data_IF_725702011932
#
_entry.id   IF_725702011932
#
_cell.length_a   1.000
_cell.length_b   1.000
_cell.length_c   1.000
_cell.angle_alpha   90.00
_cell.angle_beta   90.00
_cell.angle_gamma   90.00
#
_symmetry.space_group_name_H-M   'P 1'
#
loop_
_entity.id
_entity.type
_entity.pdbx_description
1 polymer ?
#
# COMPACT_ATOMS: atom_id res chain seq x y z
N UNK A 1 0.61 5.71 -40.23
CA UNK A 1 0.73 5.99 -39.02
C UNK A 1 -0.09 6.73 -38.37
N UNK A 2 -0.40 6.49 -37.00
CA UNK A 2 -1.21 6.89 -35.95
C UNK A 2 -0.92 8.12 -35.79
N UNK A 3 -1.98 9.32 -35.65
CA UNK A 3 -1.68 10.75 -34.96
C UNK A 3 -2.44 10.42 -33.31
N UNK A 4 -1.31 11.34 -32.92
CA UNK A 4 -1.14 11.51 -31.53
C UNK A 4 -2.34 11.70 -31.11
N UNK A 5 -3.44 11.58 -30.08
CA UNK A 5 -4.57 12.16 -28.97
C UNK A 5 -4.49 11.85 -28.23
N UNK A 6 -5.38 12.99 -27.26
CA UNK A 6 -5.30 12.25 -25.65
C UNK A 6 -6.01 11.29 -25.49
N UNK A 7 -7.39 10.65 -26.50
CA UNK A 7 -8.35 10.02 -26.26
C UNK A 7 -7.35 8.65 -26.72
N UNK A 8 -6.21 8.41 -27.50
CA UNK A 8 -5.65 6.92 -27.66
C UNK A 8 -4.71 6.91 -26.56
N UNK A 9 -4.51 7.68 -25.86
CA UNK A 9 -3.54 7.53 -25.08
C UNK A 9 -4.37 6.94 -24.07
N UNK A 10 -5.12 7.74 -23.26
CA UNK A 10 -6.21 6.85 -22.16
C UNK A 10 -6.36 5.68 -22.48
N UNK A 11 -6.68 5.48 -23.77
CA UNK A 11 -7.32 3.90 -24.28
C UNK A 11 -5.89 2.61 -24.16
N UNK A 12 -5.22 3.21 -24.29
CA UNK A 12 -3.71 2.50 -24.40
C UNK A 12 -3.32 2.27 -22.73
N UNK A 13 -3.33 3.60 -21.56
CA UNK A 13 -3.08 3.39 -20.71
C UNK A 13 -4.69 2.05 -19.58
N UNK A 14 -5.96 2.16 -20.70
CA UNK A 14 -6.82 1.34 -19.97
C UNK A 14 -6.35 0.26 -19.97
N UNK A 15 -5.67 0.05 -21.16
CA UNK A 15 -5.75 -1.73 -21.90
C UNK A 15 -3.90 -2.11 -21.29
N UNK A 16 -3.35 -1.67 -20.66
CA UNK A 16 -1.85 -1.62 -20.31
C UNK A 16 -2.14 -2.54 -19.22
N UNK A 17 -1.25 -3.66 -19.05
CA UNK A 17 -1.07 -5.24 -18.32
C UNK A 17 0.45 -4.74 -17.90
N UNK A 18 0.65 -5.69 -16.69
CA UNK A 18 2.01 -6.03 -16.16
C UNK A 18 2.70 -6.59 -17.15
N UNK A 19 2.51 -7.00 -18.23
CA UNK A 19 3.07 -7.96 -19.23
C UNK A 19 4.56 -6.96 -19.84
N UNK A 20 5.07 -7.47 -20.15
CA UNK A 20 6.27 -6.75 -20.54
C UNK A 20 6.39 -5.88 -22.13
N UNK A 21 5.37 -7.50 -22.95
CA UNK A 21 5.17 -6.55 -23.95
C UNK A 21 4.06 -5.43 -24.10
N UNK A 22 3.21 -5.44 -23.48
CA UNK A 22 2.23 -4.43 -23.31
C UNK A 22 2.81 -2.94 -22.72
N UNK A 23 4.35 -2.92 -21.76
CA UNK A 23 5.08 -2.44 -21.42
C UNK A 23 5.59 -1.43 -22.19
N UNK A 24 6.23 -2.31 -23.42
CA UNK A 24 6.99 -2.27 -24.28
C UNK A 24 6.76 -1.28 -25.64
N UNK A 25 5.15 -1.98 -25.76
CA UNK A 25 4.61 -1.43 -27.02
C UNK A 25 3.84 0.41 -26.50
N UNK A 26 3.66 0.46 -25.01
CA UNK A 26 2.88 1.66 -25.09
C UNK A 26 4.03 2.59 -25.08
N UNK A 27 5.39 2.02 -24.25
CA UNK A 27 7.06 2.99 -24.20
C UNK A 27 7.58 3.44 -25.75
N UNK A 28 7.01 2.29 -26.78
CA UNK A 28 7.71 3.00 -28.17
C UNK A 28 6.78 3.60 -28.72
N UNK A 29 5.38 3.65 -28.32
CA UNK A 29 4.45 4.86 -28.91
C UNK A 29 4.77 6.07 -28.44
N UNK A 30 5.21 6.46 -27.06
CA UNK A 30 5.46 7.13 -26.38
C UNK A 30 6.79 8.15 -26.84
N UNK A 31 8.01 7.11 -27.17
CA UNK A 31 8.73 7.94 -27.89
C UNK A 31 8.72 8.25 -29.56
N UNK A 32 8.07 7.51 -30.18
CA UNK A 32 7.36 8.11 -31.21
C UNK A 32 6.81 9.13 -31.30
N UNK A 33 5.99 9.68 -30.23
CA UNK A 33 5.47 10.97 -29.90
C UNK A 33 5.64 11.88 -28.97
N UNK A 34 7.34 11.77 -28.86
CA UNK A 34 8.18 12.72 -27.52
C UNK A 34 7.57 14.23 -27.53
N UNK A 35 7.13 14.45 -29.10
CA UNK A 35 7.08 15.81 -29.46
C UNK A 35 5.20 16.29 -28.42
N UNK A 36 5.04 15.49 -27.84
CA UNK A 36 3.82 15.90 -27.27
C UNK A 36 4.02 15.54 -25.85
N UNK A 37 4.83 15.83 -25.37
CA UNK A 37 5.09 15.58 -23.66
C UNK A 37 4.32 15.88 -23.10
N UNK A 38 4.04 17.62 -23.06
CA UNK A 38 3.42 18.04 -22.02
C UNK A 38 1.88 17.58 -21.96
N UNK A 39 1.16 17.58 -22.85
CA UNK A 39 -0.32 16.63 -23.63
C UNK A 39 -0.03 15.09 -22.63
N UNK A 40 1.18 14.62 -22.99
CA UNK A 40 1.47 13.06 -22.48
C UNK A 40 0.97 12.92 -21.00
N UNK A 41 2.16 13.52 -20.35
CA UNK A 41 2.32 13.94 -18.89
C UNK A 41 1.19 14.49 -18.38
N UNK A 42 0.58 15.31 -18.67
CA UNK A 42 -0.95 15.83 -18.04
C UNK A 42 -2.05 15.06 -18.34
N UNK A 43 -2.10 13.76 -19.24
CA UNK A 43 -3.15 13.08 -19.72
C UNK A 43 -3.21 11.98 -18.51
N UNK A 44 -1.45 10.94 -18.55
CA UNK A 44 -0.86 10.68 -17.37
C UNK A 44 -1.01 10.61 -15.63
N UNK A 45 -0.97 11.86 -15.69
CA UNK A 45 -1.43 12.17 -14.04
C UNK A 45 -2.63 12.40 -13.84
N UNK A 46 -4.04 12.41 -15.07
CA UNK A 46 -4.98 12.77 -15.10
C UNK A 46 -5.73 11.22 -14.28
N UNK A 47 -4.81 10.18 -15.15
CA UNK A 47 -5.52 8.78 -15.31
C UNK A 47 -5.06 8.30 -14.24
N UNK A 48 -3.38 8.33 -13.59
CA UNK A 48 -3.33 8.07 -12.12
C UNK A 48 -4.08 9.10 -10.95
N UNK A 49 -4.24 9.80 -11.07
CA UNK A 49 -5.47 10.67 -10.04
C UNK A 49 -6.88 9.56 -10.13
N UNK A 50 -7.61 9.52 -11.27
CA UNK A 50 -8.38 8.77 -11.40
C UNK A 50 -8.49 7.17 -10.42
N UNK A 51 -7.51 6.52 -10.99
CA UNK A 51 -6.88 5.12 -10.40
C UNK A 51 -6.93 5.24 -8.65
N UNK A 52 -6.14 6.61 -8.40
CA UNK A 52 -6.12 6.98 -6.84
C UNK A 52 -7.38 6.82 -5.86
N UNK A 53 -8.55 8.04 -6.75
CA UNK A 53 -9.36 8.38 -6.07
C UNK A 53 -10.55 6.94 -6.08
N UNK A 54 -10.19 5.92 -7.32
CA UNK A 54 -10.68 4.72 -7.11
C UNK A 54 -10.73 3.73 -6.19
N UNK A 55 -9.36 3.92 -6.14
CA UNK A 55 -8.83 3.16 -5.51
C UNK A 55 -9.26 3.22 -3.13
N UNK A 56 -9.38 4.84 -3.39
CA UNK A 56 -9.78 5.51 -2.12
C UNK A 56 -11.27 5.69 -1.86
N UNK A 57 -12.19 5.22 -2.97
CA UNK A 57 -13.33 5.57 -3.11
C UNK A 57 -13.84 3.68 -2.63
N UNK A 58 -12.87 2.84 -3.43
CA UNK A 58 -13.04 1.25 -3.05
C UNK A 58 -12.82 0.57 -1.98
N UNK A 59 -11.96 1.78 -1.38
CA UNK A 59 -11.08 1.36 0.17
C UNK A 59 -12.27 1.91 1.40
N UNK A 60 -12.94 2.86 0.84
CA UNK A 60 -13.87 3.75 2.04
C UNK A 60 -14.87 2.68 1.43
N UNK A 61 -15.49 1.94 0.50
CA UNK A 61 -16.53 1.06 0.78
C UNK A 61 -16.34 -0.40 1.67
N UNK A 62 -15.04 -0.75 1.04
CA UNK A 62 -14.93 -1.96 1.90
C UNK A 62 -14.83 -1.14 3.49
N UNK A 63 -14.04 -0.52 3.89
CA UNK A 63 -13.96 0.20 5.44
C UNK A 63 -15.41 0.42 5.75
N UNK A 64 -16.37 0.81 4.46
CA UNK A 64 -17.79 0.88 5.74
C UNK A 64 -18.11 -0.68 5.96
N UNK A 65 -18.40 -1.31 5.06
CA UNK A 65 -18.50 -2.92 5.59
C UNK A 65 -18.22 -3.43 6.78
N UNK A 66 -16.78 -2.98 6.90
CA UNK A 66 -16.07 -2.97 7.77
C UNK A 66 -16.53 -2.29 9.44
N UNK A 67 -17.18 -1.25 9.12
CA UNK A 67 -17.54 -0.23 10.25
C UNK A 67 -19.07 -0.42 11.01
N UNK A 68 -19.96 -1.31 10.30
CA UNK A 68 -21.17 -1.36 10.54
C UNK A 68 -21.22 -2.63 11.93
N UNK A 69 -20.66 -3.42 11.76
CA UNK A 69 -19.80 -3.94 13.17
C UNK A 69 -19.53 -3.66 14.63
N UNK A 70 -19.00 -2.12 14.54
CA UNK A 70 -18.35 -2.03 15.67
C UNK A 70 -18.90 -0.15 15.89
N UNK A 71 -20.35 0.26 15.73
CA UNK A 71 -20.42 1.30 16.21
C UNK A 71 -21.41 1.21 17.41
N UNK A 72 -21.23 0.46 18.57
CA UNK A 72 -21.66 0.92 19.45
C UNK A 72 -20.90 1.23 21.08
N UNK A 73 -20.83 2.89 21.82
CA UNK A 73 -19.94 3.08 23.10
C UNK A 73 -18.81 3.64 22.88
N UNK A 74 -18.83 4.70 22.89
CA UNK A 74 -17.79 5.49 23.66
C UNK A 74 -17.79 6.84 23.70
N UNK A 75 -18.23 7.91 24.73
CA UNK A 75 -17.91 9.23 24.29
C UNK A 75 -16.58 9.86 24.76
N UNK A 76 -16.41 11.10 24.21
CA UNK A 76 -15.28 11.74 24.14
C UNK A 76 -14.90 12.12 25.95
N UNK A 77 -13.77 11.75 25.98
CA UNK A 77 -12.88 12.48 27.36
C UNK A 77 -11.80 13.54 26.88
N UNK A 78 -12.10 14.54 26.95
CA UNK A 78 -11.31 15.28 26.93
C UNK A 78 -11.05 15.78 28.30
N UNK A 79 -9.67 14.95 28.68
CA UNK A 79 -8.95 15.33 29.40
C UNK A 79 -7.92 16.26 29.46
N UNK A 80 -7.45 17.15 30.51
CA UNK A 80 -6.76 17.80 30.13
C UNK A 80 -5.43 17.89 30.32
N UNK A 81 -4.28 17.46 29.52
CA UNK A 81 -3.29 16.77 29.51
C UNK A 81 -1.93 17.69 30.18
N UNK A 82 -1.48 17.31 31.30
CA UNK A 82 -0.52 18.05 32.00
C UNK A 82 1.20 18.75 30.98
N UNK A 83 1.59 19.76 30.86
CA UNK A 83 2.23 20.16 30.07
C UNK A 83 3.47 19.53 29.97
N UNK A 84 3.96 19.09 31.23
CA UNK A 84 4.79 18.15 31.74
C UNK A 84 4.98 16.80 30.62
N UNK A 85 3.92 16.66 29.85
CA UNK A 85 3.93 15.04 28.96
C UNK A 85 4.89 15.07 28.03
N UNK A 86 5.32 16.32 27.58
CA UNK A 86 6.08 16.12 26.37
C UNK A 86 7.48 15.52 26.12
N UNK A 87 7.98 15.10 26.79
CA UNK A 87 9.26 13.85 27.09
C UNK A 87 8.32 12.72 26.78
N UNK A 88 7.79 12.27 27.32
CA UNK A 88 7.19 10.92 27.63
C UNK A 88 6.83 10.40 25.87
N UNK A 89 5.73 11.54 25.26
CA UNK A 89 5.57 11.24 24.19
C UNK A 89 6.63 10.96 22.80
N UNK A 90 7.63 11.77 23.43
CA UNK A 90 8.88 12.25 22.63
C UNK A 90 9.48 10.51 22.71
N UNK A 91 9.60 9.81 23.55
CA UNK A 91 9.98 8.72 24.10
C UNK A 91 9.35 7.68 23.06
N UNK A 92 8.23 7.49 23.31
CA UNK A 92 6.83 6.80 22.86
C UNK A 92 7.01 6.59 21.28
N UNK A 93 6.63 7.62 20.93
CA UNK A 93 6.96 7.97 19.23
C UNK A 93 8.25 7.57 18.74
N UNK A 94 9.71 7.87 19.34
CA UNK A 94 10.81 7.25 18.78
C UNK A 94 10.79 5.91 18.96
N UNK A 95 10.69 5.13 19.83
CA UNK A 95 10.58 3.85 19.84
C UNK A 95 9.72 3.21 19.09
N UNK A 96 8.15 4.10 18.43
CA UNK A 96 7.39 3.32 17.66
C UNK A 96 8.25 3.17 16.44
N UNK A 97 8.66 4.10 16.07
CA UNK A 97 8.98 4.89 14.82
C UNK A 97 10.34 3.58 14.80
N UNK A 98 11.75 3.46 15.38
CA UNK A 98 12.42 2.28 15.57
C UNK A 98 11.64 0.68 15.12
N UNK A 99 10.63 0.54 16.14
CA UNK A 99 9.97 -0.12 15.84
C UNK A 99 9.54 -0.81 14.50
N UNK A 100 9.07 0.22 13.65
CA UNK A 100 8.67 0.23 12.20
C UNK A 100 9.87 0.11 11.25
N UNK A 101 11.11 0.30 11.54
CA UNK A 101 12.22 0.28 10.67
C UNK A 101 12.20 -1.26 10.51
N UNK A 102 12.10 -2.22 11.88
CA UNK A 102 12.37 -3.83 11.27
C UNK A 102 10.90 -4.24 11.04
N UNK A 103 10.02 -3.56 10.19
CA UNK A 103 8.53 -4.17 10.59
C UNK A 103 8.80 -4.92 9.07
N UNK A 104 7.59 -6.07 8.78
CA UNK A 104 7.48 -7.11 8.08
C UNK A 104 7.33 -6.62 6.46
N UNK A 105 7.16 -5.56 6.38
CA UNK A 105 7.22 -4.99 4.73
C UNK A 105 8.50 -4.63 4.70
N UNK A 106 9.31 -4.94 5.82
CA UNK A 106 11.05 -4.53 5.54
C UNK A 106 12.00 -5.62 5.25
N UNK A 107 10.75 -7.29 5.38
CA UNK A 107 11.50 -8.31 5.24
C UNK A 107 11.73 -8.98 4.05
N UNK A 108 12.61 -8.67 2.95
CA UNK A 108 12.88 -8.94 1.64
C UNK A 108 12.88 -10.30 1.73
N UNK A 109 13.96 -11.20 2.48
CA UNK A 109 13.84 -12.25 1.78
C UNK A 109 12.50 -13.17 2.13
N UNK A 110 11.40 -13.04 2.82
CA UNK A 110 10.09 -13.39 2.67
C UNK A 110 9.14 -12.95 0.91
N UNK A 111 9.44 -11.99 1.32
CA UNK A 111 8.95 -11.51 -0.18
C UNK A 111 9.60 -12.02 -1.49
N UNK A 112 10.70 -11.84 -1.38
CA UNK A 112 11.17 -12.59 -2.76
C UNK A 112 11.23 -14.21 -2.71
N UNK A 113 11.13 -14.74 -1.51
CA UNK A 113 10.02 -16.03 -1.66
C UNK A 113 9.55 -16.37 -2.25
N UNK A 114 8.06 -15.53 -1.72
CA UNK A 114 6.42 -15.26 -2.47
C UNK A 114 6.94 -14.71 -3.83
N UNK A 115 7.52 -13.98 -4.04
CA UNK A 115 7.68 -13.59 -5.46
C UNK A 115 8.37 -14.86 -6.99
N UNK A 116 9.13 -15.42 -5.87
CA UNK A 116 10.14 -16.77 -6.72
C UNK A 116 8.65 -18.03 -6.70
N UNK A 117 7.38 -17.81 -6.01
CA UNK A 117 6.43 -18.85 -6.00
C UNK A 117 6.22 -19.33 -7.45
N UNK A 118 6.27 -20.64 -7.90
CA UNK A 118 6.29 -21.12 -9.38
C UNK A 118 4.34 -20.56 -9.42
N UNK A 119 4.33 -21.00 -11.20
CA UNK A 119 3.04 -20.15 -11.71
C UNK A 119 2.07 -20.86 -11.34
N UNK A 120 2.38 -22.80 -11.54
CA UNK A 120 1.93 -24.22 -10.98
C UNK A 120 0.81 -23.71 -9.50
N UNK A 121 1.08 -22.97 -8.84
CA UNK A 121 0.59 -22.86 -7.30
C UNK A 121 0.00 -21.65 -7.47
N UNK A 122 -0.29 -21.00 -8.02
CA UNK A 122 -1.27 -20.13 -8.18
C UNK A 122 -2.22 -19.74 -9.77
N UNK A 123 -2.07 -20.24 -10.68
CA UNK A 123 -3.14 -20.43 -11.96
C UNK A 123 -3.16 -22.22 -12.02
N UNK A 124 -4.73 -22.39 -12.03
CA UNK A 124 -5.33 -23.52 -11.66
C UNK A 124 -5.03 -24.08 -13.28
N UNK A 125 -5.63 -23.55 -14.26
CA UNK A 125 -5.05 -23.93 -15.82
C UNK A 125 -4.34 -24.54 -15.88
N UNK A 126 -2.94 -24.33 -15.13
CA UNK A 126 -1.72 -25.68 -15.12
C UNK A 126 -1.82 -27.03 -14.25
N UNK A 127 -2.96 -27.18 -13.98
CA UNK A 127 -2.95 -28.66 -13.30
C UNK A 127 -3.21 -29.52 -14.34
N UNK A 128 -4.09 -29.33 -15.71
CA UNK A 128 -4.09 -30.02 -17.03
C UNK A 128 -2.88 -30.19 -17.49
N UNK A 129 -1.74 -29.83 -16.97
CA UNK A 129 -0.16 -30.67 -17.29
C UNK A 129 0.29 -31.69 -16.47
N UNK A 130 -0.83 -31.52 -15.35
CA UNK A 130 -0.36 -32.61 -14.86
C UNK A 130 -0.64 -34.08 -14.74
N UNK A 131 -0.10 -34.82 -15.17
CA UNK A 131 -0.16 -36.32 -15.99
C UNK A 131 0.18 -37.58 -15.04
N UNK A 132 0.98 -37.26 -14.02
CA UNK A 132 1.28 -38.33 -12.95
C UNK A 132 1.53 -37.59 -11.47
N UNK A 133 0.82 -39.15 -10.79
CA UNK A 133 0.91 -38.56 -9.45
C UNK A 133 1.95 -37.92 -8.74
N UNK A 134 3.36 -38.22 -9.20
CA UNK A 134 4.47 -38.03 -8.41
C UNK A 134 4.66 -36.19 -8.56
N UNK A 135 3.95 -36.31 -10.03
CA UNK A 135 4.17 -34.85 -10.00
C UNK A 135 3.23 -33.49 -9.20
N UNK A 136 2.15 -34.48 -9.42
CA UNK A 136 0.79 -33.77 -8.45
C UNK A 136 1.20 -33.69 -6.76
N UNK A 137 1.69 -35.24 -6.42
CA UNK A 137 2.53 -34.92 -4.88
C UNK A 137 3.47 -33.89 -4.54
N UNK A 138 4.15 -33.23 -5.69
CA UNK A 138 5.38 -32.64 -5.47
C UNK A 138 4.67 -30.81 -5.58
N UNK A 139 3.78 -30.76 -6.48
CA UNK A 139 2.86 -29.51 -6.54
C UNK A 139 1.90 -29.23 -5.49
N UNK A 140 1.47 -30.46 -4.85
CA UNK A 140 0.86 -30.28 -3.71
C UNK A 140 1.86 -29.93 -2.45
N UNK A 141 2.81 -29.80 -2.25
CA UNK A 141 3.76 -30.26 -1.00
C UNK A 141 3.83 -28.39 -0.86
N UNK A 142 4.10 -27.81 -2.15
CA UNK A 142 4.92 -26.90 -2.94
C UNK A 142 3.27 -25.87 -2.59
N UNK A 143 2.19 -26.23 -2.74
CA UNK A 143 1.00 -25.27 -2.82
C UNK A 143 0.36 -25.02 -1.04
N UNK A 144 0.93 -26.35 -0.29
CA UNK A 144 1.03 -26.21 0.81
C UNK A 144 2.09 -25.21 2.08
N UNK A 145 3.41 -25.25 1.32
CA UNK A 145 4.38 -24.67 1.53
C UNK A 145 3.57 -22.55 1.14
N UNK A 146 3.58 -23.02 0.56
CA UNK A 146 3.37 -21.62 -0.45
C UNK A 146 1.65 -20.97 0.23
N UNK A 147 1.27 -21.64 0.60
CA UNK A 147 -0.17 -20.82 1.60
C UNK A 147 0.26 -21.02 2.88
N UNK A 148 1.09 -21.87 3.67
CA UNK A 148 1.67 -21.30 4.83
C UNK A 148 2.29 -20.11 5.06
N UNK A 149 3.30 -19.53 4.04
CA UNK A 149 4.04 -18.46 4.14
C UNK A 149 3.38 -17.34 3.76
N UNK A 150 2.06 -17.59 2.63
CA UNK A 150 1.56 -16.29 2.89
C UNK A 150 0.01 -15.74 3.74
N UNK A 151 -0.12 -16.91 4.38
CA UNK A 151 -0.52 -16.44 5.62
C UNK A 151 0.30 -16.01 6.66
N UNK A 152 1.26 -16.21 6.95
CA UNK A 152 2.31 -15.97 7.64
C UNK A 152 2.39 -14.75 7.31
N UNK A 153 2.74 -14.21 6.17
CA UNK A 153 3.39 -12.63 5.61
C UNK A 153 2.03 -11.81 5.93
N UNK A 154 0.87 -12.23 5.31
CA UNK A 154 -0.44 -11.25 5.04
C UNK A 154 -1.05 -10.99 7.17
N UNK A 155 -0.82 -12.36 8.05
CA UNK A 155 -0.99 -11.71 9.32
C UNK A 155 0.04 -10.86 9.84
N UNK A 156 1.35 -10.79 9.65
CA UNK A 156 2.34 -10.34 9.80
C UNK A 156 2.27 -8.46 9.24
N UNK A 157 1.73 -8.79 7.75
CA UNK A 157 1.17 -6.84 7.42
C UNK A 157 0.22 -6.94 8.09
N UNK A 158 -0.75 -7.21 8.45
CA UNK A 158 -1.99 -6.95 8.80
C UNK A 158 -1.73 -6.22 10.13
N UNK A 159 -0.70 -7.06 10.84
CA UNK A 159 -0.36 -6.29 12.31
C UNK A 159 -0.29 -5.00 12.45
N UNK A 160 1.57 -4.86 10.96
CA UNK A 160 1.81 -3.76 10.82
C UNK A 160 1.21 -2.50 10.64
N UNK A 161 0.20 -3.22 9.74
CA UNK A 161 -1.12 -1.92 8.76
C UNK A 161 -1.74 -0.99 10.43
N UNK A 162 -1.94 -2.01 11.43
CA UNK A 162 -2.29 -1.57 12.52
C UNK A 162 -1.55 -0.64 12.99
N UNK A 163 -0.19 -0.99 13.58
CA UNK A 163 1.17 -0.44 14.11
C UNK A 163 1.27 1.36 13.63
N UNK A 164 1.06 1.49 12.16
CA UNK A 164 1.14 2.44 11.08
C UNK A 164 -0.05 3.48 11.44
N UNK A 165 -0.98 2.74 11.43
CA UNK A 165 -2.31 3.33 12.22
C UNK A 165 -1.91 4.26 13.39
N UNK A 166 -1.55 3.47 14.47
CA UNK A 166 -1.34 3.67 16.03
C UNK A 166 -0.35 4.83 15.55
N UNK A 167 0.74 4.65 14.87
CA UNK A 167 2.04 5.30 15.10
C UNK A 167 1.32 6.76 14.02
N UNK A 168 0.57 6.93 13.24
CA UNK A 168 0.08 8.28 13.03
C UNK A 168 -0.77 8.91 13.33
N UNK A 169 -1.44 8.04 14.58
CA UNK A 169 -2.19 8.89 15.50
C UNK A 169 -1.44 9.56 16.49
N UNK A 170 0.28 9.17 16.84
CA UNK A 170 1.05 9.62 17.64
C UNK A 170 1.11 10.80 17.43
N UNK A 171 1.83 10.62 16.04
CA UNK A 171 2.10 11.94 15.18
C UNK A 171 1.44 13.05 14.87
N UNK A 172 -0.12 12.67 14.84
CA UNK A 172 -1.01 14.23 14.90
C UNK A 172 -0.72 14.46 16.43
N UNK A 173 -0.89 13.72 17.43
CA UNK A 173 -1.06 13.92 18.17
C UNK A 173 0.20 14.75 18.47
N UNK A 174 1.42 14.55 18.58
CA UNK A 174 2.39 15.06 18.63
C UNK A 174 2.61 16.16 18.31
N UNK A 175 2.40 16.59 16.66
CA UNK A 175 2.71 17.81 16.17
C UNK A 175 1.75 18.75 16.62
N UNK A 176 0.24 18.01 16.73
CA UNK A 176 -0.65 19.43 17.89
C UNK A 176 0.05 20.08 19.37
N UNK A 177 0.77 19.06 20.18
CA UNK A 177 1.31 19.31 21.45
C UNK A 177 2.50 20.00 20.75
N UNK A 178 3.40 19.64 19.66
CA UNK A 178 4.48 20.93 19.39
C UNK A 178 4.21 22.09 19.28
N UNK A 179 2.88 23.13 18.51
CA UNK A 179 2.73 23.72 18.17
C UNK A 179 2.23 24.69 19.43
N UNK A 180 1.52 23.63 20.37
CA UNK A 180 0.94 24.33 21.73
C UNK A 180 2.08 25.26 22.22
N UNK A 181 3.27 24.33 22.55
CA UNK A 181 4.45 24.29 23.41
C UNK A 181 5.25 25.61 22.36
N UNK A 182 5.53 25.41 21.36
CA UNK A 182 5.79 26.53 20.26
C UNK A 182 5.41 27.90 20.49
N UNK A 183 4.21 27.96 20.77
CA UNK A 183 3.15 29.03 20.74
C UNK A 183 3.71 29.88 22.01
N UNK A 184 2.78 28.97 23.23
CA UNK A 184 3.43 29.31 24.90
C UNK A 184 5.14 29.91 24.78
N UNK A 185 5.68 28.78 23.56
CA UNK A 185 7.38 29.78 23.89
C UNK A 185 7.65 31.05 23.24
N UNK A 186 7.18 31.19 22.40
CA UNK A 186 7.00 32.36 21.64
C UNK A 186 6.14 33.64 22.58
N UNK A 187 5.25 33.16 23.10
CA UNK A 187 4.50 34.50 24.15
C UNK A 187 5.42 34.60 25.19
N UNK A 188 6.27 34.00 25.91
CA UNK A 188 7.27 33.84 26.83
C UNK A 188 8.58 34.62 26.68
N UNK A 189 8.92 34.65 25.33
CA UNK A 189 9.61 35.39 24.39
C UNK A 189 9.85 36.81 24.37
N UNK A 190 8.14 36.92 24.09
CA UNK A 190 7.56 38.48 24.12
C UNK A 190 7.83 39.10 25.17
#
# INVERSE_FOLDING_TARGET
MSSFSESALEKKLSELSNSQQSVQTLSLWLIHHRKHAGPIVSVWHRELRKVAEEKKSSLKRTFQQIQEEEDDDYPGSYSPQDPSAGPLLTEDLIKALQDLENAASGDATVRQKIASLPQEVQDVSLLEKITDKEAAERLSKTVDEACLLLAEYNGRLAAELEDRRQLARMLIEYTQNQKDVLTEKEKKLE
#
